data_IF_648691767879
#
_entry.id   IF_648691767879
#
_cell.length_a   1.000
_cell.length_b   1.000
_cell.length_c   1.000
_cell.angle_alpha   90.00
_cell.angle_beta   90.00
_cell.angle_gamma   90.00
#
_symmetry.space_group_name_H-M   'P 1'
#
loop_
_entity.id
_entity.type
_entity.pdbx_description
1 polymer ?
#
# COMPACT_ATOMS: atom_id res chain seq x y z
N UNK A 1 -8.09 10.83 -3.04
CA UNK A 1 -7.21 9.54 -3.76
C UNK A 1 -8.70 8.47 -3.96
N UNK A 2 -8.56 7.81 -4.96
CA UNK A 2 -9.64 6.32 -4.86
C UNK A 2 -8.77 5.00 -4.48
N UNK A 3 -9.04 4.73 -3.89
CA UNK A 3 -8.50 2.92 -3.41
C UNK A 3 -9.99 2.20 -3.10
N UNK A 4 -9.79 1.23 -4.15
CA UNK A 4 -10.66 0.03 -4.04
C UNK A 4 -10.46 -0.70 -2.65
N UNK A 5 -9.20 -1.44 -2.30
CA UNK A 5 -8.99 -2.09 -1.21
C UNK A 5 -9.45 -1.31 0.10
N UNK A 6 -9.38 0.05 -0.07
CA UNK A 6 -9.87 0.45 0.95
C UNK A 6 -11.26 0.70 1.79
N UNK A 7 -11.79 1.03 -0.24
CA UNK A 7 -13.64 1.27 -0.29
C UNK A 7 -13.96 0.23 0.29
N UNK A 8 -13.41 -1.28 -0.12
CA UNK A 8 -13.66 -2.72 0.23
C UNK A 8 -13.64 -3.36 1.88
N UNK A 9 -12.84 -2.18 2.47
CA UNK A 9 -12.77 -2.62 3.71
C UNK A 9 -11.25 -3.38 4.25
N UNK A 10 -10.81 -3.93 3.14
CA UNK A 10 -9.63 -4.91 2.76
C UNK A 10 -8.18 -4.54 3.61
N UNK A 11 -8.40 -3.24 3.44
CA UNK A 11 -6.85 -2.80 3.86
C UNK A 11 -7.39 -1.21 4.77
N UNK A 12 -6.37 -0.90 5.74
CA UNK A 12 -6.76 -0.01 6.72
C UNK A 12 -5.01 1.02 6.74
N UNK A 13 -4.31 0.37 6.05
CA UNK A 13 -2.69 0.75 6.10
C UNK A 13 -2.34 2.71 6.19
N UNK A 14 -4.07 3.32 4.98
CA UNK A 14 -3.74 4.53 4.68
C UNK A 14 -4.56 5.45 5.82
N UNK A 15 -4.44 5.33 7.13
CA UNK A 15 -5.29 5.82 8.31
C UNK A 15 -6.18 7.40 7.96
N UNK A 16 -5.57 8.16 6.87
CA UNK A 16 -6.17 9.34 6.21
C UNK A 16 -6.71 9.59 5.41
N UNK A 17 -6.73 8.01 4.57
CA UNK A 17 -7.78 8.14 3.31
C UNK A 17 -8.65 9.09 2.88
N UNK A 18 -10.05 8.74 4.15
CA UNK A 18 -11.60 9.91 3.82
C UNK A 18 -10.85 11.12 3.96
N UNK A 19 -10.06 11.36 4.99
CA UNK A 19 -9.65 12.75 5.05
C UNK A 19 -9.15 13.93 3.76
N UNK A 20 -9.62 15.02 3.58
CA UNK A 20 -9.73 15.56 2.58
C UNK A 20 -7.99 16.22 2.62
N UNK A 21 -7.02 16.01 1.22
CA UNK A 21 -6.15 16.60 1.07
C UNK A 21 -5.42 17.31 1.86
N UNK A 22 -5.94 18.68 1.50
CA UNK A 22 -5.71 19.89 2.09
C UNK A 22 -5.76 20.01 3.58
N UNK A 23 -6.91 18.98 4.16
CA UNK A 23 -7.00 19.13 5.70
C UNK A 23 -5.61 18.27 5.94
N UNK A 24 -5.24 17.03 5.56
CA UNK A 24 -4.12 16.12 5.91
C UNK A 24 -3.06 17.10 6.42
N UNK A 25 -2.65 18.32 5.12
CA UNK A 25 -1.74 19.26 5.10
C UNK A 25 -1.84 20.04 6.32
N UNK A 26 -2.91 20.30 7.07
CA UNK A 26 -3.33 21.44 7.94
C UNK A 26 -3.21 20.66 9.28
N UNK A 27 -3.45 19.18 8.90
CA UNK A 27 -3.57 18.71 10.65
C UNK A 27 -2.20 18.33 10.82
N UNK A 28 -1.73 17.92 10.01
CA UNK A 28 0.13 17.23 10.35
C UNK A 28 0.75 18.36 11.07
N UNK A 29 1.23 19.77 10.63
CA UNK A 29 1.90 20.56 11.57
C UNK A 29 1.01 20.91 12.60
N UNK A 30 0.04 20.83 13.16
CA UNK A 30 -0.45 20.98 14.76
C UNK A 30 0.07 20.10 15.82
N UNK A 31 0.84 18.91 15.56
CA UNK A 31 1.53 17.99 15.95
C UNK A 31 3.01 18.60 16.19
N UNK A 32 3.41 19.08 14.75
CA UNK A 32 4.80 19.39 14.48
C UNK A 32 5.24 20.49 14.72
N UNK A 33 4.81 21.30 15.01
CA UNK A 33 4.75 22.81 15.23
C UNK A 33 5.10 22.95 16.94
N UNK A 34 4.35 22.32 17.49
CA UNK A 34 4.92 22.00 18.83
C UNK A 34 5.71 21.58 19.35
N UNK A 35 7.22 20.92 18.25
CA UNK A 35 7.98 19.68 18.67
C UNK A 35 9.29 20.39 17.94
N UNK A 36 9.17 21.15 16.59
CA UNK A 36 9.85 21.48 15.83
C UNK A 36 9.16 22.37 15.07
N UNK A 37 10.60 23.60 14.71
CA UNK A 37 9.86 24.87 13.53
C UNK A 37 9.73 24.36 12.07
N UNK A 38 8.91 23.48 11.72
CA UNK A 38 8.75 22.95 10.66
C UNK A 38 7.51 23.24 10.15
N UNK A 39 7.05 23.57 8.72
CA UNK A 39 5.86 23.71 7.81
C UNK A 39 6.17 22.04 6.84
N UNK A 40 5.14 21.49 7.08
CA UNK A 40 4.75 20.47 5.64
C UNK A 40 4.89 20.83 4.39
N UNK A 41 5.70 19.62 3.47
CA UNK A 41 5.97 19.71 2.34
C UNK A 41 4.63 18.91 1.81
N UNK A 42 4.01 19.65 0.76
CA UNK A 42 3.20 18.53 0.08
C UNK A 42 4.23 17.50 -1.08
N UNK A 43 3.68 16.20 -0.93
CA UNK A 43 3.44 15.03 -1.84
C UNK A 43 2.79 14.41 -2.72
N UNK A 44 2.86 14.26 -3.97
CA UNK A 44 1.97 13.49 -4.81
C UNK A 44 0.77 12.20 -3.96
N UNK A 45 0.00 12.79 -4.17
CA UNK A 45 -1.16 11.73 -3.42
C UNK A 45 -0.59 9.90 -3.70
N UNK A 46 -0.15 9.93 -5.05
CA UNK A 46 0.14 8.33 -5.47
C UNK A 46 1.51 8.10 -5.86
N UNK A 47 1.82 6.76 -6.50
CA UNK A 47 3.27 6.53 -6.73
C UNK A 47 4.62 6.64 -5.61
N UNK A 48 4.44 6.94 -5.03
CA UNK A 48 5.04 7.68 -4.50
C UNK A 48 5.88 6.83 -3.06
N UNK A 49 5.10 5.31 -3.13
CA UNK A 49 5.86 4.68 -2.32
C UNK A 49 7.45 3.43 -3.61
N UNK A 50 7.98 4.50 -3.44
CA UNK A 50 9.02 3.33 -3.91
C UNK A 50 9.60 1.83 -3.47
N UNK A 51 9.52 1.65 -2.03
CA UNK A 51 9.80 0.37 -1.82
C UNK A 51 8.34 -0.49 -1.26
N UNK A 52 7.73 -1.93 -1.64
CA UNK A 52 7.18 -2.44 -0.66
C UNK A 52 7.92 -3.83 -0.07
N UNK A 53 7.81 -4.19 1.01
CA UNK A 53 8.24 -5.44 1.75
C UNK A 53 6.85 -6.08 1.92
N UNK A 54 5.96 -7.11 1.16
CA UNK A 54 4.76 -7.88 1.50
C UNK A 54 5.24 -8.93 1.75
N UNK A 55 4.50 -9.79 2.58
CA UNK A 55 4.14 -11.31 2.73
C UNK A 55 3.29 -12.17 1.88
N UNK A 56 4.08 -13.12 1.19
CA UNK A 56 3.43 -14.07 0.60
C UNK A 56 2.56 -14.98 0.80
N UNK A 57 1.63 -15.28 0.07
CA UNK A 57 0.48 -16.03 0.81
C UNK A 57 -0.60 -16.38 -0.28
N UNK A 58 -1.46 -17.68 0.21
CA UNK A 58 -2.44 -18.19 -0.66
C UNK A 58 -1.51 -19.44 -1.17
N UNK A 59 -1.48 -19.73 -2.82
CA UNK A 59 -1.14 -20.79 -3.22
C UNK A 59 -0.04 -20.86 -4.02
N UNK A 60 0.66 -21.84 -4.68
CA UNK A 60 1.91 -21.68 -5.73
C UNK A 60 0.87 -21.08 -6.95
N UNK A 61 0.08 -21.51 -7.26
CA UNK A 61 -0.54 -21.02 -8.07
C UNK A 61 -1.41 -19.90 -8.17
N UNK A 62 -1.67 -19.57 -7.39
CA UNK A 62 -2.47 -17.85 -6.99
C UNK A 62 -1.82 -17.03 -5.56
N UNK A 63 -0.57 -16.64 -5.80
CA UNK A 63 0.15 -16.17 -4.97
C UNK A 63 -0.49 -14.66 -4.45
N UNK A 64 -0.53 -14.50 -3.40
CA UNK A 64 -0.92 -13.13 -3.47
C UNK A 64 0.33 -12.19 -2.90
N UNK A 65 0.76 -11.03 -3.24
CA UNK A 65 1.70 -10.24 -2.37
C UNK A 65 1.08 -9.15 -1.95
N UNK A 66 0.71 -9.20 -0.07
CA UNK A 66 0.49 -7.87 0.24
C UNK A 66 0.85 -8.44 1.72
N UNK A 67 -0.38 -8.30 2.49
CA UNK A 67 -0.22 -8.03 4.05
C UNK A 67 -1.11 -9.45 4.75
N UNK A 68 -1.50 -10.16 5.91
CA UNK A 68 -2.62 -10.67 6.46
C UNK A 68 -3.35 -9.92 7.13
N UNK A 69 -4.55 -9.25 6.74
CA UNK A 69 -5.43 -8.72 8.05
C UNK A 69 -5.38 -9.23 9.36
N UNK A 70 -6.43 -8.42 9.88
CA UNK A 70 -6.11 -8.53 11.92
C UNK A 70 -6.98 -9.84 12.20
N UNK A 71 -7.97 -10.46 11.11
CA UNK A 71 -8.54 -11.86 10.65
C UNK A 71 -7.78 -13.00 11.00
N UNK A 72 -6.65 -12.56 10.15
CA UNK A 72 -5.63 -13.43 9.38
C UNK A 72 -5.98 -14.17 7.73
N UNK A 73 -6.74 -13.00 7.40
CA UNK A 73 -7.50 -13.25 5.92
C UNK A 73 -6.18 -12.63 4.64
N UNK A 74 -5.65 -13.48 3.95
CA UNK A 74 -4.77 -12.52 3.31
C UNK A 74 -5.20 -11.41 2.32
N UNK A 75 -4.32 -10.42 2.26
CA UNK A 75 -4.63 -9.27 1.26
C UNK A 75 -3.58 -8.85 0.44
N UNK A 76 -4.27 -9.15 -0.99
CA UNK A 76 -3.26 -8.59 -2.14
C UNK A 76 -3.47 -6.90 -2.25
N UNK A 77 -2.55 -6.57 -2.31
CA UNK A 77 -1.99 -5.42 -2.65
C UNK A 77 -1.30 -4.80 -3.84
N UNK A 78 -1.34 -5.60 -4.99
CA UNK A 78 -0.48 -5.50 -5.90
C UNK A 78 -1.42 -4.46 -6.69
N UNK A 79 -2.53 -3.84 -6.28
CA UNK A 79 -3.07 -3.00 -6.60
C UNK A 79 -3.28 -1.53 -6.08
N UNK A 80 -2.47 -1.56 -5.10
CA UNK A 80 -2.59 -0.40 -4.24
C UNK A 80 -1.53 0.95 -5.05
N UNK A 81 -2.74 2.17 -4.85
CA UNK A 81 -2.53 3.30 -5.82
C UNK A 81 -1.35 4.27 -5.10
N UNK A 82 -0.63 3.69 -4.04
CA UNK A 82 0.75 4.39 -3.64
C UNK A 82 1.82 3.81 -4.67
N UNK A 83 1.86 2.25 -4.98
CA UNK A 83 2.78 1.99 -5.62
C UNK A 83 3.15 2.76 -7.27
N UNK A 84 4.16 3.27 -7.37
CA UNK A 84 4.93 3.61 -8.81
C UNK A 84 4.28 2.43 -9.74
N UNK A 85 4.03 2.69 -11.21
CA UNK A 85 3.75 2.44 -12.40
C UNK A 85 4.74 0.98 -12.85
N UNK A 86 5.83 1.25 -12.47
CA UNK A 86 6.89 0.58 -12.57
C UNK A 86 6.63 -1.15 -11.71
N UNK A 87 5.87 -1.22 -10.48
CA UNK A 87 6.18 -2.23 -10.11
C UNK A 87 4.95 -3.51 -10.51
N UNK A 88 3.67 -2.95 -11.70
CA UNK A 88 2.50 -3.92 -12.06
C UNK A 88 3.70 -4.68 -13.18
N UNK A 89 4.43 -4.28 -13.71
CA UNK A 89 5.35 -5.48 -14.30
C UNK A 89 6.26 -6.22 -13.87
N UNK A 90 6.69 -5.86 -12.54
CA UNK A 90 7.41 -6.41 -11.20
C UNK A 90 6.60 -8.02 -11.33
N UNK A 91 4.87 -7.59 -10.59
CA UNK A 91 3.99 -7.86 -10.04
C UNK A 91 3.83 -9.34 -11.43
N UNK A 92 3.39 -8.91 -12.53
CA UNK A 92 2.96 -9.53 -13.91
C UNK A 92 3.88 -10.52 -13.73
N UNK A 93 5.58 -10.70 -13.75
CA UNK A 93 6.37 -10.82 -13.94
C UNK A 93 6.68 -12.31 -13.00
N UNK A 94 6.76 -11.67 -11.54
CA UNK A 94 7.16 -12.69 -10.10
C UNK A 94 5.94 -13.77 -9.87
N UNK A 95 4.64 -13.47 -10.05
CA UNK A 95 3.50 -13.75 -9.85
C UNK A 95 3.25 -15.59 -10.65
N UNK A 96 3.32 -15.41 -11.52
CA UNK A 96 3.75 -16.88 -12.61
C UNK A 96 5.41 -17.27 -12.18
N UNK A 97 6.37 -16.35 -12.14
CA UNK A 97 7.99 -17.32 -11.85
C UNK A 97 7.52 -18.32 -10.77
N UNK A 98 6.71 -17.69 -9.42
CA UNK A 98 6.41 -18.13 -7.75
C UNK A 98 6.04 -19.56 -8.36
N UNK A 99 5.29 -19.75 -9.40
CA UNK A 99 4.38 -21.22 -9.79
C UNK A 99 5.19 -22.31 -10.55
N UNK A 100 5.96 -21.62 -11.56
CA UNK A 100 6.54 -22.20 -12.44
C UNK A 100 7.89 -22.60 -11.65
N UNK A 101 8.59 -22.15 -10.30
CA UNK A 101 10.01 -22.63 -9.86
C UNK A 101 8.95 -23.59 -8.20
N UNK A 102 7.52 -23.32 -8.43
CA UNK A 102 7.10 -24.27 -7.43
C UNK A 102 7.35 -24.11 -6.09
N UNK A 103 7.32 -22.44 -5.73
CA UNK A 103 7.84 -21.62 -4.66
C UNK A 103 6.63 -21.92 -3.68
N UNK A 104 6.59 -22.42 -2.55
CA UNK A 104 5.61 -22.36 -1.26
C UNK A 104 5.67 -21.11 -0.67
N UNK A 105 4.75 -20.25 -0.41
CA UNK A 105 4.64 -19.08 0.43
C UNK A 105 4.69 -20.02 1.73
#
# INVERSE_FOLDING_TARGET
MHCALYQAGRCRSCQWLEKPYPQQLSDKPTQLTQLLNGMPVALAQQGFRNKAKMVVSGSVEKPLFGMVARDGEPVDLCACPLYPASFAAVFDALKPFIARAGLTP
#
